data_IF_983521626309
#
_entry.id   IF_983521626309
#
_cell.length_a   1.000
_cell.length_b   1.000
_cell.length_c   1.000
_cell.angle_alpha   90.00
_cell.angle_beta   90.00
_cell.angle_gamma   90.00
#
_symmetry.space_group_name_H-M   'P 1'
#
loop_
_entity.id
_entity.type
_entity.pdbx_description
1 polymer ?
#
# COMPACT_ATOMS: atom_id res chain seq x y z
N UNK A 1 -20.74 -9.79 15.00
CA UNK A 1 -20.92 -8.41 15.99
C UNK A 1 -19.83 -8.50 16.64
N UNK A 2 -18.84 -7.31 15.70
CA UNK A 2 -17.76 -7.00 16.19
C UNK A 2 -17.83 -6.10 17.11
N UNK A 3 -17.94 -5.89 19.11
CA UNK A 3 -18.01 -4.71 19.66
C UNK A 3 -16.80 -3.93 19.40
N UNK A 4 -17.21 -2.37 18.80
CA UNK A 4 -16.41 -1.30 18.83
C UNK A 4 -16.35 -1.00 20.53
N UNK A 5 -14.99 -0.91 20.60
CA UNK A 5 -14.63 -0.68 22.39
C UNK A 5 -14.60 0.93 21.96
N UNK A 6 -15.60 1.83 22.09
CA UNK A 6 -15.58 3.01 22.65
C UNK A 6 -14.70 3.35 23.61
N UNK A 7 -13.81 3.54 23.31
CA UNK A 7 -12.87 4.66 24.69
C UNK A 7 -11.68 5.36 23.58
N UNK A 8 -12.90 6.55 24.47
CA UNK A 8 -12.07 8.04 24.37
C UNK A 8 -12.22 8.86 22.85
N UNK A 9 -12.62 8.16 21.90
CA UNK A 9 -12.90 9.12 20.47
C UNK A 9 -11.94 8.09 19.42
N UNK A 10 -10.80 7.11 19.95
CA UNK A 10 -10.31 6.68 19.55
C UNK A 10 -10.38 5.66 18.13
N UNK A 11 -10.28 5.25 17.15
CA UNK A 11 -11.05 4.35 16.18
C UNK A 11 -9.70 3.87 15.70
N UNK A 12 -9.75 2.87 15.28
CA UNK A 12 -8.41 1.96 14.09
C UNK A 12 -8.88 2.12 12.94
N UNK A 13 -8.18 2.35 12.08
CA UNK A 13 -8.59 2.84 10.40
C UNK A 13 -7.68 1.51 10.02
N UNK A 14 -6.40 0.70 10.28
CA UNK A 14 -5.81 -0.37 10.04
C UNK A 14 -5.35 -0.97 10.92
N UNK A 15 -5.64 -2.40 10.53
CA UNK A 15 -5.06 -3.37 12.06
C UNK A 15 -3.94 -4.03 11.56
N UNK A 16 -2.59 -4.00 12.14
CA UNK A 16 -1.38 -4.94 11.99
C UNK A 16 -1.52 -5.94 11.29
N UNK A 17 -0.62 -6.18 10.52
CA UNK A 17 -0.44 -7.78 10.18
C UNK A 17 1.08 -8.22 9.83
N UNK A 18 1.32 -8.38 11.09
CA UNK A 18 3.01 -9.03 10.97
C UNK A 18 3.42 -9.93 9.53
N UNK A 19 2.56 -11.36 9.32
CA UNK A 19 2.90 -12.37 7.89
C UNK A 19 3.23 -11.09 6.96
N UNK A 20 2.59 -9.90 6.76
CA UNK A 20 2.44 -9.12 5.44
C UNK A 20 2.98 -7.83 5.86
N UNK A 21 3.37 -7.53 6.70
CA UNK A 21 4.24 -6.06 6.71
C UNK A 21 3.04 -4.76 6.74
N UNK A 22 2.01 -5.19 7.40
CA UNK A 22 1.08 -4.15 7.89
C UNK A 22 1.32 -3.59 8.95
N UNK A 23 1.19 -2.30 9.11
CA UNK A 23 1.28 -1.26 10.15
C UNK A 23 -0.40 -1.21 10.75
N UNK A 24 -0.06 -0.77 11.83
CA UNK A 24 -1.33 -0.33 12.64
C UNK A 24 -1.39 0.95 12.35
N UNK A 25 -2.58 1.78 12.10
CA UNK A 25 -3.45 3.09 12.05
C UNK A 25 -4.43 3.41 12.81
N UNK A 26 -4.10 4.30 13.63
CA UNK A 26 -5.49 4.81 14.63
C UNK A 26 -5.30 6.05 14.21
N UNK A 27 -6.76 6.45 14.46
CA UNK A 27 -7.21 8.00 14.58
C UNK A 27 -7.65 8.57 15.94
N UNK A 28 -7.65 10.07 16.44
CA UNK A 28 -7.87 10.21 17.97
C UNK A 28 -8.65 11.28 17.20
N UNK A 29 -10.06 11.32 17.86
CA UNK A 29 -10.94 12.53 16.66
C UNK A 29 -10.99 14.07 17.78
N UNK A 30 -10.38 13.51 19.05
CA UNK A 30 -10.92 13.88 20.22
C UNK A 30 -9.57 15.07 20.14
N UNK A 31 -8.28 14.52 19.87
CA UNK A 31 -7.44 15.05 19.90
C UNK A 31 -7.05 15.60 18.35
N UNK A 32 -7.51 15.43 17.38
CA UNK A 32 -7.86 15.93 16.04
C UNK A 32 -6.13 15.18 15.66
N UNK A 33 -5.30 14.02 15.93
CA UNK A 33 -4.21 13.14 15.89
C UNK A 33 -4.87 11.70 14.85
N UNK A 34 -3.85 11.22 14.40
CA UNK A 34 -3.63 10.14 14.01
C UNK A 34 -2.47 9.46 13.97
N UNK A 35 -1.99 8.32 14.52
CA UNK A 35 -0.75 7.43 14.43
C UNK A 35 -0.37 5.92 13.74
N UNK A 36 0.43 6.31 13.33
CA UNK A 36 1.17 4.78 12.40
C UNK A 36 2.71 4.03 13.57
N UNK A 37 1.65 3.19 13.55
CA UNK A 37 2.72 2.46 14.55
C UNK A 37 3.17 0.99 13.43
N UNK A 38 4.78 1.23 12.64
CA UNK A 38 5.26 0.47 12.13
C UNK A 38 5.47 -0.62 12.95
N UNK A 39 5.01 -2.01 12.20
CA UNK A 39 5.51 -3.22 13.08
C UNK A 39 7.07 -3.25 13.52
N UNK A 40 7.14 -3.81 14.86
CA UNK A 40 8.54 -3.73 15.24
C UNK A 40 8.99 -2.70 16.44
N UNK A 41 8.28 -1.85 15.43
CA UNK A 41 8.28 -0.23 16.52
C UNK A 41 7.38 -0.31 18.09
N UNK A 42 8.01 0.00 18.89
CA UNK A 42 6.51 -0.17 20.28
C UNK A 42 5.86 1.35 20.56
N UNK A 43 6.92 2.21 20.05
CA UNK A 43 6.23 3.81 19.54
C UNK A 43 5.65 4.49 18.35
N UNK A 44 4.53 4.86 18.54
CA UNK A 44 3.85 5.10 16.91
C UNK A 44 4.42 6.21 16.57
N UNK A 45 4.44 6.74 15.69
CA UNK A 45 4.59 8.42 14.95
C UNK A 45 3.14 8.73 15.09
N UNK A 46 3.09 9.63 15.52
CA UNK A 46 2.07 10.66 15.85
C UNK A 46 2.21 12.02 15.11
N UNK A 47 0.87 12.24 14.32
CA UNK A 47 0.38 13.43 13.25
C UNK A 47 -0.69 14.13 13.93
N UNK A 48 -0.57 15.34 13.01
CA UNK A 48 -1.65 16.31 12.99
C UNK A 48 -2.63 15.80 12.23
N UNK A 49 -4.12 15.24 12.14
CA UNK A 49 -5.11 15.67 10.72
C UNK A 49 -5.25 16.42 10.02
N UNK A 50 -4.80 17.66 10.76
CA UNK A 50 -4.17 19.14 9.63
C UNK A 50 -3.18 18.70 9.24
N UNK A 51 -2.30 17.83 9.30
CA UNK A 51 -1.32 18.31 8.24
C UNK A 51 -1.42 17.16 7.22
N UNK A 52 -2.75 16.08 7.25
CA UNK A 52 -2.73 15.54 5.50
C UNK A 52 -3.49 16.53 4.54
N UNK A 53 -2.75 16.56 3.65
CA UNK A 53 -3.20 17.60 2.53
C UNK A 53 -3.71 16.16 1.17
N UNK A 54 -3.73 14.81 1.59
CA UNK A 54 -3.99 14.52 0.31
C UNK A 54 -3.98 13.42 0.61
N UNK A 55 -4.32 11.78 0.28
CA UNK A 55 -4.42 10.31 0.10
C UNK A 55 -4.59 9.89 -1.37
N UNK A 56 -3.53 8.87 -1.85
CA UNK A 56 -3.68 7.85 -3.10
C UNK A 56 -3.37 6.51 -2.27
N UNK A 57 -4.29 5.55 -3.37
CA UNK A 57 -4.32 4.17 -3.20
C UNK A 57 -3.13 4.39 -4.55
N UNK A 58 -2.18 3.56 -4.09
CA UNK A 58 -1.26 2.76 -5.14
C UNK A 58 -0.78 2.18 -5.24
N UNK A 59 -0.08 0.65 -6.26
CA UNK A 59 -0.03 -0.01 -6.55
C UNK A 59 1.51 -0.47 -6.28
N UNK A 60 2.56 -1.42 -6.19
CA UNK A 60 3.92 -1.67 -6.61
C UNK A 60 3.78 -2.26 -7.63
N UNK A 61 4.27 -2.10 -8.87
CA UNK A 61 4.77 -2.85 -9.78
C UNK A 61 5.59 -4.07 -9.38
N UNK A 62 5.49 -4.93 -10.74
CA UNK A 62 6.46 -6.29 -10.75
C UNK A 62 7.40 -5.86 -11.02
N UNK A 63 8.88 -6.03 -10.34
CA UNK A 63 10.16 -6.10 -11.43
C UNK A 63 9.77 -6.86 -12.20
N UNK A 64 10.97 -6.25 -13.72
CA UNK A 64 10.44 -7.21 -15.24
C UNK A 64 9.43 -6.59 -15.89
N UNK A 65 8.74 -5.19 -15.46
CA UNK A 65 7.58 -4.79 -16.36
C UNK A 65 8.18 -4.14 -17.60
N UNK A 66 9.21 -3.89 -17.07
CA UNK A 66 10.03 -2.40 -18.17
C UNK A 66 11.04 -3.42 -19.07
N UNK A 67 10.39 -3.42 -20.20
CA UNK A 67 11.71 -4.26 -21.41
C UNK A 67 11.13 -5.47 -22.36
N UNK A 68 11.04 -5.33 -23.24
CA UNK A 68 10.68 -6.20 -23.99
C UNK A 68 10.74 -8.06 -23.78
N UNK A 69 9.53 -8.74 -24.67
CA UNK A 69 9.31 -9.65 -24.48
C UNK A 69 10.99 -10.42 -24.52
N UNK A 70 11.54 -11.38 -24.04
CA UNK A 70 12.63 -12.44 -24.08
C UNK A 70 12.16 -12.80 -25.67
N UNK A 71 10.81 -13.56 -25.77
CA UNK A 71 10.31 -13.91 -27.02
C UNK A 71 10.61 -13.21 -27.97
N UNK A 72 10.65 -11.69 -28.25
CA UNK A 72 10.63 -11.01 -29.07
C UNK A 72 12.09 -10.61 -29.67
N UNK A 73 13.73 -11.00 -28.89
CA UNK A 73 14.81 -10.93 -29.24
C UNK A 73 15.19 -12.16 -29.91
N UNK A 74 15.97 -12.20 -30.91
CA UNK A 74 16.10 -13.18 -31.90
C UNK A 74 17.87 -14.11 -31.50
N UNK A 75 17.91 -15.58 -31.60
CA UNK A 75 18.52 -15.99 -31.38
C UNK A 75 19.36 -16.77 -30.07
N UNK A 76 20.30 -17.40 -30.47
CA UNK A 76 21.29 -18.40 -29.20
C UNK A 76 21.90 -17.71 -28.14
N UNK A 77 21.57 -16.15 -28.22
CA UNK A 77 21.97 -14.95 -27.16
C UNK A 77 20.92 -15.53 -25.82
N UNK A 78 19.62 -15.81 -26.09
CA UNK A 78 18.84 -16.07 -24.94
C UNK A 78 18.91 -17.43 -24.25
N UNK A 79 19.70 -18.26 -24.88
CA UNK A 79 19.84 -19.73 -24.33
C UNK A 79 20.68 -19.08 -23.19
N UNK A 80 21.65 -18.69 -23.52
CA UNK A 80 22.63 -18.11 -22.54
C UNK A 80 21.88 -17.62 -20.70
N UNK A 81 20.97 -16.67 -20.84
CA UNK A 81 20.32 -16.43 -19.88
C UNK A 81 19.28 -17.10 -19.45
N UNK A 82 18.49 -17.43 -20.16
CA UNK A 82 17.76 -18.46 -19.53
C UNK A 82 17.95 -19.76 -18.75
N UNK A 83 19.61 -20.24 -19.48
CA UNK A 83 20.19 -21.29 -18.57
C UNK A 83 20.63 -20.24 -17.21
N UNK A 84 21.30 -19.27 -17.02
CA UNK A 84 22.02 -18.56 -16.03
C UNK A 84 20.77 -18.49 -15.25
N UNK A 85 20.02 -18.00 -15.46
CA UNK A 85 18.51 -17.75 -14.20
C UNK A 85 17.45 -18.00 -15.01
N UNK A 86 16.38 -18.93 -15.01
CA UNK A 86 14.96 -19.17 -15.79
C UNK A 86 14.01 -18.65 -14.87
N UNK A 87 14.12 -18.25 -13.77
CA UNK A 87 13.69 -17.79 -12.64
C UNK A 87 13.27 -16.29 -13.06
N UNK A 88 14.35 -15.61 -13.18
CA UNK A 88 14.02 -14.07 -13.35
C UNK A 88 13.34 -13.78 -15.12
N UNK A 89 13.43 -15.31 -16.06
CA UNK A 89 12.88 -15.31 -17.39
C UNK A 89 11.40 -15.28 -17.21
N UNK A 90 10.99 -16.46 -16.79
CA UNK A 90 9.65 -16.43 -15.93
C UNK A 90 8.59 -15.46 -15.20
N UNK A 91 9.82 -15.12 -14.47
CA UNK A 91 8.99 -13.62 -13.71
C UNK A 91 8.77 -12.62 -14.65
N UNK A 92 9.68 -12.28 -15.80
CA UNK A 92 9.63 -11.42 -16.51
C UNK A 92 8.32 -11.27 -17.44
N UNK A 93 8.05 -12.86 -17.77
CA UNK A 93 7.03 -13.02 -19.12
C UNK A 93 5.55 -13.18 -17.94
N UNK A 94 5.69 -13.64 -16.94
CA UNK A 94 4.38 -13.33 -16.16
C UNK A 94 4.25 -11.89 -15.98
N UNK A 95 4.84 -11.16 -15.78
CA UNK A 95 4.40 -10.09 -15.25
C UNK A 95 4.08 -8.92 -16.27
N UNK A 96 4.76 -9.33 -17.70
CA UNK A 96 4.90 -8.70 -19.15
C UNK A 96 3.44 -7.61 -19.43
N UNK A 97 2.05 -8.38 -19.03
CA UNK A 97 0.92 -7.33 -19.45
C UNK A 97 0.34 -6.94 -18.75
N UNK A 98 0.90 -6.45 -16.89
CA UNK A 98 0.64 -5.57 -16.30
C UNK A 98 -0.30 -6.56 -15.10
N UNK A 99 -0.62 -8.25 -15.79
CA UNK A 99 -1.86 -8.50 -14.73
C UNK A 99 -1.74 -8.62 -13.39
N UNK A 100 -0.27 -8.35 -13.26
CA UNK A 100 0.33 -8.49 -11.23
C UNK A 100 0.12 -7.21 -11.59
N UNK A 101 0.36 -6.93 -9.41
CA UNK A 101 0.97 -5.39 -8.69
C UNK A 101 1.90 -6.58 -7.86
N UNK A 102 3.23 -5.98 -7.31
CA UNK A 102 3.75 -6.45 -6.35
C UNK A 102 3.32 -6.30 -5.04
N UNK A 103 2.26 -5.46 -4.49
CA UNK A 103 2.02 -5.09 -3.80
C UNK A 103 0.35 -3.77 -3.78
N UNK A 104 0.03 -3.22 -2.71
CA UNK A 104 -0.44 -1.98 -2.70
C UNK A 104 -0.88 -1.20 -1.61
N UNK A 105 -0.33 -0.07 -1.57
CA UNK A 105 -0.34 0.97 -0.22
C UNK A 105 -0.88 2.37 -0.37
N UNK A 106 -1.00 2.91 0.60
CA UNK A 106 -1.17 4.31 0.57
C UNK A 106 -0.30 5.02 0.55
N UNK A 107 -0.26 5.90 -0.06
CA UNK A 107 0.45 7.52 -0.11
C UNK A 107 -0.08 8.33 0.54
N UNK A 108 0.51 8.48 1.48
CA UNK A 108 -0.52 9.86 2.23
C UNK A 108 0.42 11.46 2.30
N UNK A 109 0.26 12.21 1.00
CA UNK A 109 0.48 13.69 1.39
C UNK A 109 0.21 14.63 2.59
N UNK A 110 1.69 15.29 3.35
CA UNK A 110 1.43 16.00 4.40
C UNK A 110 1.19 17.53 3.79
N UNK A 111 0.48 18.48 4.54
CA UNK A 111 0.96 19.74 4.14
C UNK A 111 2.06 20.42 3.45
N UNK A 112 2.97 20.28 4.88
CA UNK A 112 4.34 20.71 4.69
C UNK A 112 5.25 20.44 3.11
N UNK A 113 5.48 20.66 2.39
CA UNK A 113 5.77 20.41 1.03
C UNK A 113 7.32 19.93 0.81
N UNK A 114 7.94 20.05 1.97
CA UNK A 114 9.43 19.39 2.33
C UNK A 114 9.18 18.47 3.26
N UNK A 115 8.05 18.08 3.55
CA UNK A 115 7.69 16.64 4.64
C UNK A 115 7.84 15.47 3.35
N UNK A 116 8.55 14.42 3.47
CA UNK A 116 8.52 13.19 2.71
C UNK A 116 6.89 12.46 2.97
N UNK A 117 6.66 11.96 1.76
CA UNK A 117 5.44 11.60 1.40
C UNK A 117 5.07 9.97 2.42
N UNK A 118 4.16 9.98 3.51
CA UNK A 118 4.10 8.48 3.71
C UNK A 118 4.16 7.66 3.39
N UNK A 119 4.32 6.01 3.36
CA UNK A 119 4.28 5.31 2.57
C UNK A 119 3.56 4.05 3.43
N UNK A 120 1.65 3.57 3.46
CA UNK A 120 1.57 2.81 4.60
C UNK A 120 1.14 1.21 3.67
N UNK A 121 1.90 0.36 4.08
CA UNK A 121 1.83 -0.86 2.66
C UNK A 121 0.25 -1.54 3.37
N UNK A 122 -0.11 -1.40 2.40
CA UNK A 122 -1.99 -2.05 2.29
C UNK A 122 -1.92 -3.92 2.27
N UNK A 123 -1.21 -3.99 1.69
CA UNK A 123 -0.64 -5.35 1.05
C UNK A 123 0.70 -5.62 0.30
N UNK A 124 1.37 -6.45 0.94
CA UNK A 124 2.95 -6.85 0.41
C UNK A 124 3.35 -7.76 -0.32
N UNK A 125 2.32 -8.33 -1.08
CA UNK A 125 2.58 -9.45 -1.80
C UNK A 125 1.99 -9.50 -3.32
N UNK A 126 2.69 -10.06 -4.15
CA UNK A 126 1.80 -10.14 -5.31
C UNK A 126 0.29 -10.92 -5.39
N UNK A 127 -0.29 -9.83 -6.45
CA UNK A 127 -1.71 -9.79 -6.18
C UNK A 127 -1.78 -9.54 -7.60
N UNK A 128 -2.77 -11.06 -8.44
CA UNK A 128 -3.25 -11.05 -9.85
C UNK A 128 -4.59 -10.40 -9.81
N UNK A 129 -4.40 -8.90 -10.93
CA UNK A 129 -5.49 -8.02 -10.94
C UNK A 129 -7.08 -8.40 -11.60
N UNK A 130 -7.15 -9.32 -11.97
CA UNK A 130 -8.19 -10.15 -11.99
C UNK A 130 -8.86 -10.92 -11.24
N UNK A 131 -8.30 -11.43 -10.15
CA UNK A 131 -8.52 -11.93 -8.55
C UNK A 131 -9.56 -11.72 -7.94
N UNK A 132 -10.28 -12.54 -7.25
CA UNK A 132 -11.16 -12.21 -6.25
C UNK A 132 -10.65 -11.06 -4.60
N UNK A 133 -9.25 -11.88 -5.02
CA UNK A 133 -8.08 -11.60 -3.50
C UNK A 133 -8.18 -9.90 -4.20
N UNK A 134 -7.69 -9.56 -5.35
CA UNK A 134 -6.85 -8.32 -5.81
C UNK A 134 -8.21 -7.28 -5.39
N UNK A 135 -9.79 -7.64 -5.98
CA UNK A 135 -11.07 -6.91 -5.87
C UNK A 135 -10.78 -6.50 -4.42
N UNK A 136 -10.68 -7.65 -3.29
CA UNK A 136 -10.74 -7.31 -2.35
C UNK A 136 -10.09 -6.07 -0.81
N UNK A 137 -8.73 -6.20 -1.82
CA UNK A 137 -7.84 -5.77 -1.13
C UNK A 137 -7.75 -4.32 -1.78
N UNK A 138 -8.28 -4.07 -3.00
CA UNK A 138 -8.58 -2.70 -3.74
C UNK A 138 -9.82 -2.31 -2.84
N UNK A 139 -10.87 -3.03 -2.57
CA UNK A 139 -11.72 -2.58 -1.47
C UNK A 139 -11.58 -2.03 -0.13
N UNK A 140 -10.95 -2.80 0.36
CA UNK A 140 -10.03 -2.60 1.56
C UNK A 140 -9.19 -1.53 1.41
N UNK A 141 -8.78 -1.13 1.27
CA UNK A 141 -7.59 0.48 0.65
C UNK A 141 -8.53 1.25 0.03
N UNK A 142 -9.66 0.89 -0.39
CA UNK A 142 -10.60 2.75 -0.36
C UNK A 142 -10.94 2.32 0.89
N UNK A 143 -11.52 1.58 1.46
CA UNK A 143 -12.23 2.11 3.24
C UNK A 143 -11.13 2.60 4.23
N UNK A 144 -10.12 2.14 3.84
CA UNK A 144 -8.39 3.04 4.41
C UNK A 144 -8.72 4.30 3.98
N UNK A 145 -8.22 4.55 2.77
CA UNK A 145 -8.63 5.67 1.88
C UNK A 145 -9.40 6.68 2.34
N UNK A 146 -10.85 6.70 2.42
CA UNK A 146 -12.19 7.18 2.87
C UNK A 146 -11.95 7.66 4.30
N UNK A 147 -11.25 6.56 5.16
CA UNK A 147 -10.89 7.31 7.02
C UNK A 147 -9.96 8.58 6.47
N UNK A 148 -9.09 8.47 5.51
CA UNK A 148 -8.12 9.89 5.55
C UNK A 148 -8.97 10.86 4.86
N UNK A 149 -9.54 10.49 4.19
CA UNK A 149 -10.18 11.95 3.25
C UNK A 149 -11.35 12.10 4.44
N UNK A 150 -12.13 11.82 5.32
CA UNK A 150 -13.12 12.00 6.28
C UNK A 150 -12.05 12.69 6.93
N UNK A 151 -10.72 12.89 7.05
CA UNK A 151 -9.77 13.61 8.20
C UNK A 151 -9.40 14.77 7.58
N UNK A 152 -9.69 14.84 6.52
CA UNK A 152 -9.16 16.07 5.45
C UNK A 152 -10.78 17.06 5.22
N UNK A 153 -11.38 16.51 5.29
CA UNK A 153 -13.23 16.91 5.55
C UNK A 153 -13.47 17.49 6.55
N UNK A 154 -12.90 16.89 7.38
CA UNK A 154 -13.31 17.30 9.05
C UNK A 154 -12.76 18.64 9.35
N UNK A 155 -11.51 18.98 9.04
CA UNK A 155 -10.43 19.90 9.35
C UNK A 155 -11.02 20.66 8.80
N UNK A 156 -12.06 21.06 7.32
CA UNK A 156 -12.30 21.72 6.50
C UNK A 156 -13.11 22.24 7.01
N UNK A 157 -13.81 21.61 7.88
CA UNK A 157 -15.61 22.17 8.18
C UNK A 157 -15.58 22.61 9.80
N UNK A 158 -13.90 22.66 10.31
CA UNK A 158 -14.21 23.24 11.86
C UNK A 158 -13.45 24.60 11.36
#
# INVERSE_FOLDING_TARGET
MSEISNNGGIRTILLPSAPFGIPEVTANDADGTWSLRKLGNPQPDVYAMADVAGCVVKELECEGTAGPAVGEAQGMAMLGEVLKNPGKVARANRYKSGAYCAGVYLEVTLRDPAAEKLVIPLWGRELKRGSMAYRQVMESAGTVKAAFDEMIEGVRRG
#
